data_IF_160426776110
#
_entry.id   IF_160426776110
#
_cell.length_a   1.000
_cell.length_b   1.000
_cell.length_c   1.000
_cell.angle_alpha   90.00
_cell.angle_beta   90.00
_cell.angle_gamma   90.00
#
_symmetry.space_group_name_H-M   'P 1'
#
loop_
_entity.id
_entity.type
_entity.pdbx_description
1 polymer ?
#
# COMPACT_ATOMS: atom_id res chain seq x y z
N UNK A 1 8.11 3.08 16.93
CA UNK A 1 6.92 3.30 16.17
C UNK A 1 8.01 3.38 14.82
N UNK A 2 8.30 2.24 14.00
CA UNK A 2 7.57 1.50 13.97
C UNK A 2 7.84 0.70 12.71
N UNK A 3 9.55 0.32 12.53
CA UNK A 3 9.99 0.06 11.29
C UNK A 3 9.64 -1.28 11.06
N UNK A 4 7.88 -1.79 10.27
CA UNK A 4 7.71 -2.85 9.61
C UNK A 4 8.89 -3.38 8.95
N UNK A 5 9.55 -4.87 9.03
CA UNK A 5 10.32 -5.49 8.19
C UNK A 5 9.71 -5.51 6.78
N UNK A 6 10.68 -4.78 5.65
CA UNK A 6 10.61 -5.26 4.77
C UNK A 6 9.75 -3.47 4.18
N UNK A 7 9.39 -2.46 4.61
CA UNK A 7 9.41 -1.30 4.22
C UNK A 7 10.59 -0.17 4.34
N UNK A 8 10.60 0.71 3.24
CA UNK A 8 11.76 1.13 2.68
C UNK A 8 11.46 2.66 3.35
N UNK A 9 10.14 3.04 2.60
CA UNK A 9 9.80 4.33 3.21
C UNK A 9 8.19 4.47 3.17
N UNK A 10 7.63 5.44 4.22
CA UNK A 10 6.17 5.53 4.25
C UNK A 10 6.33 7.17 4.26
N UNK A 11 5.45 7.19 3.44
CA UNK A 11 4.79 8.75 3.47
C UNK A 11 3.38 9.30 3.16
N UNK A 12 2.83 9.72 4.05
CA UNK A 12 1.49 10.01 4.40
C UNK A 12 1.40 11.55 4.39
N UNK A 13 0.39 11.80 2.98
CA UNK A 13 -0.57 13.21 2.98
C UNK A 13 -1.74 12.89 3.84
N UNK A 14 -2.10 13.82 5.06
CA UNK A 14 -3.24 13.91 5.86
C UNK A 14 -4.13 14.77 4.93
N UNK A 15 -3.86 15.65 4.37
CA UNK A 15 -4.68 16.87 3.12
C UNK A 15 -5.25 15.71 2.71
N UNK A 16 -4.72 15.00 1.74
CA UNK A 16 -5.41 14.13 0.28
C UNK A 16 -5.14 12.88 1.04
N UNK A 17 -5.42 12.65 2.12
CA UNK A 17 -6.18 11.29 3.02
C UNK A 17 -5.49 10.05 1.91
N UNK A 18 -4.22 10.31 1.24
CA UNK A 18 -3.14 9.06 1.25
C UNK A 18 -2.10 8.95 1.52
N UNK A 19 -1.62 7.81 1.64
CA UNK A 19 -0.18 7.19 1.88
C UNK A 19 0.52 6.91 0.72
N UNK A 20 1.38 7.13 0.73
CA UNK A 20 2.42 6.04 -0.18
C UNK A 20 3.34 5.16 0.46
N UNK A 21 3.66 3.83 0.36
CA UNK A 21 4.94 3.09 0.90
C UNK A 21 5.48 2.14 -0.29
N UNK A 22 6.67 2.46 0.45
CA UNK A 22 7.40 1.33 -0.75
C UNK A 22 8.13 0.75 0.44
N UNK A 23 8.69 -0.48 -0.37
CA UNK A 23 8.66 -1.71 0.05
C UNK A 23 9.53 -2.72 -0.67
N UNK A 24 10.28 -3.72 -0.14
CA UNK A 24 10.85 -5.09 -0.64
C UNK A 24 9.60 -6.25 -0.80
N UNK A 25 9.01 -6.33 -1.38
CA UNK A 25 8.35 -7.25 -2.53
C UNK A 25 8.66 -8.97 -1.82
N UNK A 26 10.07 -9.55 -1.32
CA UNK A 26 10.27 -10.58 -0.85
C UNK A 26 10.46 -10.14 0.65
N UNK A 27 10.37 -9.18 1.32
CA UNK A 27 10.04 -9.21 3.00
C UNK A 27 9.15 -9.34 3.42
N UNK A 28 7.92 -8.29 2.32
CA UNK A 28 7.04 -8.43 2.84
C UNK A 28 5.98 -8.06 1.60
N UNK A 29 4.16 -8.65 2.15
CA UNK A 29 3.58 -8.60 0.47
C UNK A 29 1.99 -7.35 1.18
N UNK A 30 1.67 -6.83 0.04
CA UNK A 30 0.46 -5.96 -0.03
C UNK A 30 -0.27 -6.25 1.10
N UNK A 31 -0.76 -7.52 1.65
CA UNK A 31 -1.85 -8.13 2.30
C UNK A 31 -1.44 -7.57 3.99
N UNK A 32 -0.16 -7.82 4.00
CA UNK A 32 0.59 -7.61 5.32
C UNK A 32 0.87 -6.46 5.52
N UNK A 33 0.62 -5.75 4.70
CA UNK A 33 1.49 -3.58 4.83
C UNK A 33 -0.66 -3.34 4.93
N UNK A 34 -1.41 -3.94 4.64
CA UNK A 34 -2.95 -3.65 4.71
C UNK A 34 -3.63 -4.12 6.54
N UNK A 35 -3.01 -4.94 6.61
CA UNK A 35 -3.17 -5.99 7.99
C UNK A 35 -2.74 -4.98 8.97
N UNK A 36 -1.25 -4.47 8.58
CA UNK A 36 -0.51 -3.26 9.97
C UNK A 36 -1.12 -2.35 9.73
N UNK A 37 -1.72 -1.66 8.93
CA UNK A 37 -2.84 -0.91 8.55
C UNK A 37 -4.25 -0.49 9.39
N UNK A 38 -4.82 -1.99 9.66
CA UNK A 38 -5.96 -2.24 9.88
C UNK A 38 -5.69 -2.79 11.75
N UNK A 39 -4.36 -2.93 12.43
CA UNK A 39 -4.29 -3.21 13.22
C UNK A 39 -4.16 -2.02 14.05
N UNK A 40 -3.71 -0.81 13.63
CA UNK A 40 -3.59 0.42 13.87
C UNK A 40 -4.97 1.11 13.98
N UNK A 41 -6.32 1.08 13.71
CA UNK A 41 -7.39 1.20 13.24
C UNK A 41 -7.64 2.29 12.07
N UNK A 42 -6.79 1.55 10.81
CA UNK A 42 -7.16 2.46 9.80
C UNK A 42 -7.53 1.40 8.77
N UNK A 43 -8.72 1.81 7.88
CA UNK A 43 -8.92 0.91 6.60
C UNK A 43 -8.23 1.18 5.21
N UNK A 44 -8.04 0.29 4.48
CA UNK A 44 -7.23 0.35 3.13
C UNK A 44 -8.32 0.11 2.08
N UNK A 45 -9.23 0.84 1.57
CA UNK A 45 -9.91 0.74 0.30
C UNK A 45 -9.32 0.08 -0.63
N UNK A 46 -9.50 -1.00 -1.32
CA UNK A 46 -9.32 -1.66 -2.49
C UNK A 46 -9.94 -1.14 -3.72
N UNK A 47 -9.70 -0.22 -4.54
CA UNK A 47 -9.50 0.01 -5.68
C UNK A 47 -9.50 -0.37 -6.98
N UNK A 48 -10.14 -1.67 -7.66
CA UNK A 48 -10.18 -2.03 -8.83
C UNK A 48 -9.93 -1.48 -10.03
N UNK A 49 -9.12 -0.74 -10.78
CA UNK A 49 -9.34 -0.33 -12.00
C UNK A 49 -9.07 -1.40 -13.37
N UNK A 50 -9.67 -1.74 -14.34
CA UNK A 50 -9.45 -2.27 -15.30
C UNK A 50 -9.51 -1.20 -16.35
N UNK A 51 -8.24 -1.92 -17.05
CA UNK A 51 -7.66 -0.44 -18.04
C UNK A 51 -7.30 -1.48 -19.38
N UNK A 52 -8.60 -0.96 -20.52
CA UNK A 52 -8.59 -0.78 -21.83
C UNK A 52 -7.13 -0.87 -22.39
N UNK A 53 -6.43 -2.07 -22.49
CA UNK A 53 -5.79 -1.95 -23.45
C UNK A 53 -5.51 -1.85 -24.78
N UNK A 54 -5.49 -0.98 -25.43
CA UNK A 54 -5.66 -0.97 -27.08
C UNK A 54 -4.25 -1.16 -27.45
N UNK A 55 -4.14 -2.45 -28.37
CA UNK A 55 -2.90 -2.69 -29.34
C UNK A 55 -1.95 -3.83 -29.02
N UNK A 56 -2.72 -4.74 -27.70
CA UNK A 56 -2.19 -6.02 -28.03
C UNK A 56 -2.73 -6.78 -28.70
N UNK A 57 -2.27 -6.75 -29.87
CA UNK A 57 -2.25 -8.11 -31.06
C UNK A 57 -1.39 -8.63 -31.14
#
# INVERSE_FOLDING_TARGET
MGKQDGVIEATVNLLAQRATVEFEPERIDVPQIIDTIGRIGFEVPMVKRTLLIEGMT
#
